data_IF_607522408647
#
_entry.id   IF_607522408647
#
_cell.length_a   1.000
_cell.length_b   1.000
_cell.length_c   1.000
_cell.angle_alpha   90.00
_cell.angle_beta   90.00
_cell.angle_gamma   90.00
#
_symmetry.space_group_name_H-M   'P 1'
#
loop_
_entity.id
_entity.type
_entity.pdbx_description
1 polymer ?
#
# COMPACT_ATOMS: atom_id res chain seq x y z
N UNK A 1 28.76 -6.56 -2.49
CA UNK A 1 27.65 -5.82 -1.99
C UNK A 1 26.60 -7.30 -2.41
N UNK A 2 26.17 -8.06 -1.48
CA UNK A 2 25.35 -9.01 -1.59
C UNK A 2 23.38 -8.25 -1.37
N UNK A 3 22.68 -8.40 -2.19
CA UNK A 3 21.65 -8.00 -2.47
C UNK A 3 20.51 -9.47 -1.80
N UNK A 4 19.32 -9.08 -1.43
CA UNK A 4 18.59 -10.65 -0.79
C UNK A 4 17.10 -9.70 -0.58
N UNK A 5 15.81 -10.29 -1.23
CA UNK A 5 14.67 -10.04 -0.69
C UNK A 5 13.64 -10.91 -0.82
N UNK A 6 12.39 -10.43 -0.20
CA UNK A 6 11.80 -11.77 0.08
C UNK A 6 10.25 -11.50 -0.16
N UNK A 7 9.28 -11.58 -0.46
CA UNK A 7 7.88 -11.39 -0.84
C UNK A 7 7.33 -13.05 -0.26
N UNK A 8 6.52 -13.02 0.61
CA UNK A 8 6.38 -14.15 1.08
C UNK A 8 6.81 -15.29 0.68
N UNK A 9 6.64 -16.30 0.12
CA UNK A 9 7.09 -17.38 -0.38
C UNK A 9 8.12 -17.65 -1.33
N UNK A 10 8.14 -16.09 -1.97
CA UNK A 10 9.10 -15.88 -2.96
C UNK A 10 10.24 -15.39 -2.30
N UNK A 11 11.30 -15.33 -3.16
CA UNK A 11 12.80 -14.56 -3.02
C UNK A 11 13.85 -14.61 -3.69
N UNK A 12 15.02 -13.59 -3.73
CA UNK A 12 15.80 -13.58 -4.66
C UNK A 12 17.01 -13.41 -3.72
N UNK A 13 18.29 -13.62 -4.37
CA UNK A 13 19.63 -13.14 -3.67
C UNK A 13 20.70 -13.28 -4.90
N UNK A 14 21.09 -11.90 -4.65
CA UNK A 14 22.66 -11.79 -5.93
C UNK A 14 23.84 -10.99 -5.22
N UNK A 15 25.04 -11.37 -5.77
CA UNK A 15 25.78 -10.31 -5.53
C UNK A 15 26.33 -9.47 -6.86
N UNK A 16 26.92 -8.52 -5.82
CA UNK A 16 27.20 -7.13 -6.94
C UNK A 16 28.40 -6.76 -6.80
N UNK A 17 29.23 -6.86 -7.73
CA UNK A 17 30.40 -6.67 -7.88
C UNK A 17 30.81 -5.25 -8.79
N UNK A 18 30.88 -4.35 -8.09
CA UNK A 18 31.07 -2.90 -9.18
C UNK A 18 32.26 -3.27 -10.15
N UNK A 19 31.45 -2.96 -11.31
CA UNK A 19 32.40 -3.09 -12.56
C UNK A 19 32.15 -4.53 -13.85
N UNK A 20 31.78 -5.52 -12.79
CA UNK A 20 31.81 -6.28 -13.29
C UNK A 20 30.65 -7.02 -13.58
N UNK A 21 29.44 -7.35 -12.86
CA UNK A 21 28.59 -7.68 -12.48
C UNK A 21 27.33 -6.70 -12.47
N UNK A 22 26.04 -7.10 -13.09
CA UNK A 22 25.00 -5.93 -12.91
C UNK A 22 24.88 -5.16 -11.43
N UNK A 23 24.71 -4.20 -11.54
CA UNK A 23 24.13 -3.56 -10.45
C UNK A 23 22.60 -2.96 -10.48
N UNK A 24 21.90 -3.14 -9.19
CA UNK A 24 20.86 -2.73 -8.92
C UNK A 24 19.96 -2.20 -9.84
N UNK A 25 20.35 -1.02 -10.42
CA UNK A 25 19.69 -0.04 -11.02
C UNK A 25 19.59 -1.29 -12.79
N UNK A 26 20.86 -1.54 -13.16
CA UNK A 26 20.79 -2.63 -14.45
C UNK A 26 19.49 -3.54 -13.86
N UNK A 27 19.44 -3.82 -12.87
CA UNK A 27 18.47 -5.32 -12.72
C UNK A 27 16.87 -4.27 -12.20
N UNK A 28 16.72 -3.17 -12.27
CA UNK A 28 15.33 -2.62 -11.98
C UNK A 28 14.15 -3.09 -12.30
N UNK A 29 14.39 -3.76 -13.44
CA UNK A 29 13.11 -3.49 -14.31
C UNK A 29 12.39 -5.13 -13.56
N UNK A 30 13.12 -5.92 -12.97
CA UNK A 30 12.74 -7.07 -12.18
C UNK A 30 12.36 -7.20 -11.04
N UNK A 31 11.96 -6.11 -10.75
CA UNK A 31 11.00 -5.31 -9.59
C UNK A 31 9.60 -5.37 -9.96
N UNK A 32 8.52 -6.12 -9.63
CA UNK A 32 7.40 -5.82 -9.57
C UNK A 32 6.85 -4.47 -9.53
N UNK A 33 6.04 -4.17 -11.11
CA UNK A 33 5.36 -2.93 -10.52
C UNK A 33 4.54 -2.48 -9.75
N UNK A 34 4.52 -0.95 -9.03
CA UNK A 34 4.07 -0.71 -7.97
C UNK A 34 2.99 -0.72 -7.93
N UNK A 35 1.66 -1.49 -7.54
CA UNK A 35 0.45 -1.56 -7.47
C UNK A 35 -0.26 0.27 -7.29
N UNK A 36 -0.40 1.33 -8.06
CA UNK A 36 -0.93 2.45 -7.90
C UNK A 36 -2.03 2.49 -8.73
N UNK A 37 -3.21 2.79 -7.55
CA UNK A 37 -4.21 2.94 -7.95
C UNK A 37 -4.81 4.14 -8.69
N UNK A 38 -5.68 4.46 -9.50
CA UNK A 38 -6.12 5.65 -10.39
C UNK A 38 -6.72 6.43 -9.06
N UNK A 39 -6.67 7.67 -9.04
CA UNK A 39 -7.59 8.34 -8.44
C UNK A 39 -9.11 8.42 -8.48
N UNK A 40 -9.39 9.03 -9.53
CA UNK A 40 -10.70 8.91 -10.30
C UNK A 40 -11.04 7.32 -9.77
N UNK A 41 -10.68 6.28 -10.14
CA UNK A 41 -10.77 4.83 -9.09
C UNK A 41 -11.60 4.60 -7.80
N UNK A 42 -10.69 5.69 -7.33
CA UNK A 42 -10.58 5.58 -5.94
C UNK A 42 -11.88 6.58 -5.05
N UNK A 43 -11.83 7.67 -6.16
CA UNK A 43 -12.82 8.88 -5.89
C UNK A 43 -14.08 8.67 -6.36
N UNK A 44 -14.45 7.88 -7.66
CA UNK A 44 -15.99 7.84 -7.91
C UNK A 44 -16.32 6.08 -8.03
N UNK A 45 -15.26 4.99 -8.73
CA UNK A 45 -15.83 3.56 -8.81
C UNK A 45 -15.09 2.71 -8.11
N UNK A 46 -15.23 2.88 -6.71
CA UNK A 46 -14.60 1.39 -5.95
C UNK A 46 -14.96 0.15 -6.57
N UNK A 47 -14.18 -0.77 -6.71
CA UNK A 47 -14.94 -2.12 -7.07
C UNK A 47 -14.65 -3.42 -6.11
N UNK A 48 -13.03 -2.73 -5.44
CA UNK A 48 -12.57 -3.82 -4.57
C UNK A 48 -12.51 -3.52 -3.10
N UNK A 49 -12.61 -3.75 -1.88
CA UNK A 49 -12.36 -3.28 -0.86
C UNK A 49 -11.55 -2.25 -0.49
N UNK A 50 -10.06 -3.34 -1.07
CA UNK A 50 -9.05 -2.34 -1.10
C UNK A 50 -8.85 -0.77 -1.64
N UNK A 51 -9.83 -0.73 -2.37
CA UNK A 51 -10.06 1.21 -3.38
C UNK A 51 -10.61 1.82 -2.37
N UNK A 52 -11.54 1.12 -1.10
CA UNK A 52 -12.41 1.78 -0.18
C UNK A 52 -11.44 2.14 1.00
N UNK A 53 -10.43 1.21 1.37
CA UNK A 53 -9.54 1.43 2.28
C UNK A 53 -8.76 2.66 1.55
N UNK A 54 -7.84 2.18 0.84
CA UNK A 54 -7.15 3.48 0.25
C UNK A 54 -8.08 5.03 0.19
N UNK A 55 -8.85 5.06 -0.26
CA UNK A 55 -9.86 6.41 -0.62
C UNK A 55 -9.64 6.78 0.90
N UNK A 56 -10.03 6.11 2.25
CA UNK A 56 -10.54 6.47 3.12
C UNK A 56 -8.92 6.89 4.10
N UNK A 57 -7.62 6.44 3.31
CA UNK A 57 -6.54 7.43 3.85
C UNK A 57 -5.81 8.30 3.07
N UNK A 58 -5.92 8.43 1.26
CA UNK A 58 -5.09 9.55 0.90
C UNK A 58 -5.91 10.35 0.48
N UNK A 59 -7.51 10.51 0.73
CA UNK A 59 -8.69 11.46 0.22
C UNK A 59 -8.85 11.97 1.53
N UNK A 60 -10.13 10.82 2.37
CA UNK A 60 -10.59 11.54 3.96
C UNK A 60 -9.88 11.58 4.93
N UNK A 61 -8.82 11.19 4.52
CA UNK A 61 -7.58 11.47 5.98
C UNK A 61 -7.59 13.28 6.04
N UNK A 62 -6.97 13.79 4.88
CA UNK A 62 -6.45 15.01 4.81
C UNK A 62 -7.50 15.99 4.73
N UNK A 63 -8.68 15.53 4.37
CA UNK A 63 -9.87 16.47 4.73
C UNK A 63 -10.10 16.35 5.82
N UNK A 64 -10.28 15.50 6.69
CA UNK A 64 -10.64 16.15 8.41
C UNK A 64 -9.83 16.44 8.86
N UNK A 65 -8.76 15.47 9.05
CA UNK A 65 -7.44 15.58 9.82
C UNK A 65 -5.97 16.72 9.11
N UNK A 66 -6.65 17.71 8.46
CA UNK A 66 -5.69 18.57 7.88
C UNK A 66 -4.83 18.78 8.71
N UNK A 67 -3.25 18.74 8.33
CA UNK A 67 -1.93 19.09 9.14
C UNK A 67 -1.81 18.13 10.44
N UNK A 68 -2.63 16.80 10.45
CA UNK A 68 -1.81 15.55 11.16
C UNK A 68 -1.52 14.46 10.10
N UNK A 69 -0.66 14.55 10.28
CA UNK A 69 0.55 13.08 9.38
C UNK A 69 -0.68 11.78 9.52
N UNK A 70 -0.95 10.93 8.88
CA UNK A 70 -1.59 9.77 9.35
C UNK A 70 -0.59 8.76 10.07
N UNK A 71 -0.41 8.24 10.80
CA UNK A 71 0.27 7.18 11.63
C UNK A 71 -0.14 5.81 11.84
N UNK A 72 0.72 5.16 11.13
CA UNK A 72 0.23 3.48 10.63
C UNK A 72 0.24 3.03 12.43
N UNK A 73 1.04 3.22 12.97
CA UNK A 73 1.09 2.48 14.23
C UNK A 73 0.33 2.80 15.67
N UNK A 74 -0.59 3.72 15.54
CA UNK A 74 -1.52 4.37 16.08
C UNK A 74 -2.74 3.50 15.73
N UNK A 75 -3.15 3.17 17.06
CA UNK A 75 -4.29 2.24 16.95
C UNK A 75 -5.84 3.01 16.59
N UNK A 76 -5.69 4.04 17.06
CA UNK A 76 -7.12 5.35 17.04
C UNK A 76 -6.89 5.23 15.07
N UNK A 77 -5.73 5.85 14.69
CA UNK A 77 -5.71 6.36 13.15
C UNK A 77 -6.58 5.29 12.56
N UNK A 78 -6.27 3.94 12.81
CA UNK A 78 -6.31 2.79 12.42
C UNK A 78 -7.77 2.24 12.13
N UNK A 79 -8.32 2.75 13.45
CA UNK A 79 -9.40 2.50 13.72
C UNK A 79 -11.03 3.35 12.76
N UNK A 80 -10.19 4.50 12.74
CA UNK A 80 -10.38 5.77 11.80
C UNK A 80 -11.05 5.32 10.29
N UNK A 81 -9.72 4.56 9.71
CA UNK A 81 -10.03 4.38 8.40
C UNK A 81 -10.80 3.32 7.93
N UNK A 82 -10.62 2.86 9.21
CA UNK A 82 -11.45 0.90 9.25
C UNK A 82 -12.87 1.24 9.19
N UNK A 83 -12.96 2.11 9.78
CA UNK A 83 -14.58 2.41 9.99
C UNK A 83 -15.09 3.54 8.89
N UNK A 84 -14.38 4.52 8.48
CA UNK A 84 -14.38 5.32 7.41
C UNK A 84 -14.04 4.62 5.83
N UNK A 85 -13.43 3.21 5.83
CA UNK A 85 -13.68 2.44 4.50
C UNK A 85 -14.97 1.18 4.57
N UNK A 86 -15.51 1.03 5.78
CA UNK A 86 -16.25 0.40 5.84
C UNK A 86 -17.75 1.29 5.37
N UNK A 87 -18.38 2.18 5.69
CA UNK A 87 -18.93 3.28 5.35
C UNK A 87 -18.98 3.01 3.53
N UNK A 88 -17.91 3.41 3.20
CA UNK A 88 -17.65 3.22 2.10
C UNK A 88 -17.66 2.66 1.27
N UNK A 89 -17.63 1.43 1.49
CA UNK A 89 -17.60 -0.39 0.75
C UNK A 89 -19.12 -0.41 1.02
N UNK A 90 -19.91 0.02 2.29
CA UNK A 90 -21.65 -0.18 2.62
C UNK A 90 -22.22 0.64 1.32
N UNK A 91 -21.75 1.98 0.80
CA UNK A 91 -22.27 2.82 -0.16
C UNK A 91 -22.34 2.13 -1.57
N UNK A 92 -21.15 1.47 -1.74
CA UNK A 92 -21.58 1.06 -2.71
C UNK A 92 -21.36 -0.63 -2.93
N UNK A 93 -21.74 -1.29 -1.83
CA UNK A 93 -22.43 -2.94 -1.87
C UNK A 93 -21.39 -3.55 -1.53
N UNK A 94 -19.82 -3.28 -1.62
CA UNK A 94 -18.82 -4.07 -1.46
C UNK A 94 -18.11 -4.65 -0.63
N UNK A 95 -18.55 -5.68 -0.46
CA UNK A 95 -17.67 -6.78 0.79
C UNK A 95 -16.38 -6.73 1.08
N UNK A 96 -16.26 -7.40 1.89
CA UNK A 96 -14.80 -8.01 2.19
C UNK A 96 -13.66 -6.86 3.07
N UNK A 97 -14.39 -5.47 3.88
CA UNK A 97 -13.56 -4.27 4.21
C UNK A 97 -13.66 -5.55 5.65
N UNK A 98 -12.03 -6.03 6.33
CA UNK A 98 -11.87 -6.09 7.41
C UNK A 98 -10.30 -5.45 7.86
N UNK A 99 -10.26 -5.31 9.41
CA UNK A 99 -9.43 -4.75 10.13
C UNK A 99 -7.89 -5.24 9.83
N UNK A 100 -7.87 -6.53 9.41
CA UNK A 100 -6.62 -7.26 8.99
C UNK A 100 -6.43 -6.62 7.59
N UNK A 101 -7.56 -6.39 6.70
CA UNK A 101 -7.03 -5.62 5.22
C UNK A 101 -6.89 -4.47 5.38
N UNK A 102 -7.24 -3.61 6.22
CA UNK A 102 -6.92 -2.21 6.38
C UNK A 102 -5.16 -1.99 6.83
N UNK A 103 -4.79 -2.85 7.61
CA UNK A 103 -3.45 -2.96 8.31
C UNK A 103 -2.54 -3.57 7.08
N UNK A 104 -2.91 -4.48 6.31
CA UNK A 104 -2.05 -5.25 5.01
C UNK A 104 -2.14 -4.09 3.83
N UNK A 105 -2.95 -3.78 3.49
CA UNK A 105 -3.22 -2.55 2.41
C UNK A 105 -2.15 -1.59 2.76
N UNK A 106 -1.94 -0.97 3.71
CA UNK A 106 -0.99 0.46 4.24
C UNK A 106 0.42 -0.12 4.14
N UNK A 107 0.68 -1.11 5.41
CA UNK A 107 1.98 -1.90 4.80
C UNK A 107 2.60 -2.76 3.35
N UNK A 108 1.64 -3.00 2.66
CA UNK A 108 1.89 -3.19 1.27
C UNK A 108 2.22 -2.15 0.60
N UNK A 109 2.01 -1.03 0.86
CA UNK A 109 2.44 0.61 0.02
C UNK A 109 3.85 1.09 0.70
N UNK A 110 4.14 0.27 2.22
CA UNK A 110 5.45 0.62 2.44
C UNK A 110 6.49 -0.08 2.03
N UNK A 111 6.36 -1.38 1.99
CA UNK A 111 7.14 -2.17 2.02
C UNK A 111 7.62 -2.44 0.74
N UNK A 112 7.21 -2.19 -0.60
CA UNK A 112 7.35 -1.79 -2.19
C UNK A 112 8.24 -0.73 -2.36
N UNK A 113 7.98 0.99 -1.54
CA UNK A 113 8.77 1.80 -1.96
C UNK A 113 9.67 2.05 -1.27
N UNK A 114 10.13 1.27 -0.10
CA UNK A 114 11.12 1.42 1.01
C UNK A 114 12.12 1.14 0.69
N UNK A 115 12.80 -0.25 -0.65
CA UNK A 115 13.85 -0.73 -0.71
C UNK A 115 14.63 -0.35 -2.32
#
# INVERSE_FOLDING_TARGET
MVDGGTEGFKGHARVIIPGTTPCFECNIWLFPPQVKFPLCTLAETPRTAAHCIEYAHLIKWDEVHSGKPFDADDTEHMQWIYSEALKRAELFGISGVTYSLTQVCHLLRLFILQA
#
